data_IF_398869088105
#
_entry.id   IF_398869088105
#
_cell.length_a   1.000
_cell.length_b   1.000
_cell.length_c   1.000
_cell.angle_alpha   90.00
_cell.angle_beta   90.00
_cell.angle_gamma   90.00
#
_symmetry.space_group_name_H-M   'P 1'
#
loop_
_entity.id
_entity.type
_entity.pdbx_description
1 polymer ?
#
# COMPACT_ATOMS: atom_id res chain seq x y z
N UNK A 1 -76.93 19.30 -9.84
CA UNK A 1 -75.78 20.78 -11.24
C UNK A 1 -74.83 20.39 -10.01
N UNK A 2 -73.69 19.74 -9.84
CA UNK A 2 -72.33 20.39 -10.59
C UNK A 2 -71.99 21.89 -10.23
N UNK A 3 -70.64 21.81 -9.39
CA UNK A 3 -69.55 21.34 -9.49
C UNK A 3 -68.54 21.74 -8.53
N UNK A 4 -68.16 21.40 -7.34
CA UNK A 4 -66.77 22.78 -6.85
C UNK A 4 -65.77 21.48 -5.99
N UNK A 5 -65.24 20.88 -6.38
CA UNK A 5 -64.05 20.64 -5.45
C UNK A 5 -62.44 20.35 -6.55
N UNK A 6 -61.83 20.84 -7.72
CA UNK A 6 -60.25 20.41 -7.96
C UNK A 6 -59.39 21.28 -8.03
N UNK A 7 -58.87 21.37 -6.63
CA UNK A 7 -57.48 21.96 -6.58
C UNK A 7 -56.33 21.84 -5.72
N UNK A 8 -56.97 21.05 -4.71
CA UNK A 8 -56.27 20.65 -3.47
C UNK A 8 -55.52 19.12 -3.69
N UNK A 9 -56.16 18.18 -5.16
CA UNK A 9 -55.49 16.92 -5.05
C UNK A 9 -54.17 17.09 -5.98
N UNK A 10 -54.60 17.91 -6.88
CA UNK A 10 -53.14 17.99 -7.92
C UNK A 10 -51.64 18.55 -7.66
N UNK A 11 -52.26 19.67 -6.50
CA UNK A 11 -50.62 20.03 -5.97
C UNK A 11 -50.12 19.08 -4.51
N UNK A 12 -50.65 18.12 -4.05
CA UNK A 12 -50.52 17.37 -3.46
C UNK A 12 -49.40 16.13 -4.46
N UNK A 13 -49.95 15.59 -5.48
CA UNK A 13 -49.23 14.77 -6.19
C UNK A 13 -48.15 15.48 -6.86
N UNK A 14 -48.24 16.76 -7.23
CA UNK A 14 -47.02 17.11 -8.17
C UNK A 14 -45.72 17.44 -6.62
N UNK A 15 -46.06 17.85 -5.59
CA UNK A 15 -45.15 18.19 -4.40
C UNK A 15 -44.72 16.59 -3.84
N UNK A 16 -45.55 15.47 -3.55
CA UNK A 16 -44.87 14.22 -3.70
C UNK A 16 -44.21 13.77 -4.50
N UNK A 17 -44.24 13.76 -6.10
CA UNK A 17 -43.34 13.86 -6.59
C UNK A 17 -42.51 14.42 -7.27
N UNK A 18 -42.12 15.61 -6.38
CA UNK A 18 -41.28 16.68 -6.52
C UNK A 18 -40.01 16.15 -5.12
N UNK A 19 -40.41 15.67 -4.09
CA UNK A 19 -39.83 15.41 -3.22
C UNK A 19 -39.17 13.81 -3.07
N UNK A 20 -40.41 12.84 -3.71
CA UNK A 20 -39.77 11.62 -4.58
C UNK A 20 -38.00 11.55 -5.42
N UNK A 21 -38.27 12.20 -6.53
CA UNK A 21 -37.23 13.05 -7.37
C UNK A 21 -36.13 13.48 -6.74
N UNK A 22 -36.19 14.84 -5.86
CA UNK A 22 -35.12 15.03 -5.09
C UNK A 22 -34.59 14.28 -3.94
N UNK A 23 -35.46 13.30 -3.58
CA UNK A 23 -34.47 11.92 -2.82
C UNK A 23 -34.11 10.77 -3.09
N UNK A 24 -34.40 10.74 -5.15
CA UNK A 24 -34.07 9.62 -5.76
C UNK A 24 -32.22 10.83 -6.34
N UNK A 25 -32.21 11.95 -6.54
CA UNK A 25 -31.24 12.15 -6.97
C UNK A 25 -30.13 12.70 -6.00
N UNK A 26 -31.08 13.32 -4.50
CA UNK A 26 -29.80 12.80 -3.11
C UNK A 26 -29.12 11.57 -3.11
N UNK A 27 -29.81 10.79 -3.52
CA UNK A 27 -29.35 9.31 -2.97
C UNK A 27 -28.42 8.94 -4.16
N UNK A 28 -28.40 9.41 -5.37
CA UNK A 28 -27.42 8.88 -6.29
C UNK A 28 -26.19 9.76 -6.22
N UNK A 29 -25.98 10.65 -5.50
CA UNK A 29 -25.03 11.55 -5.53
C UNK A 29 -24.18 11.48 -4.29
N UNK A 30 -24.63 10.83 -3.11
CA UNK A 30 -23.75 10.35 -2.08
C UNK A 30 -22.75 8.74 -2.08
N UNK A 31 -22.44 8.52 -3.22
CA UNK A 31 -21.15 8.01 -3.91
C UNK A 31 -20.38 7.94 -4.93
N UNK A 32 -19.85 9.46 -5.23
CA UNK A 32 -18.58 9.42 -5.83
C UNK A 32 -17.55 10.13 -5.19
N UNK A 33 -16.24 9.38 -4.64
CA UNK A 33 -15.07 10.04 -4.16
C UNK A 33 -14.61 10.29 -2.84
N UNK A 34 -13.91 8.54 -2.79
CA UNK A 34 -12.99 8.33 -1.95
C UNK A 34 -12.43 7.33 -2.70
N UNK A 35 -11.31 7.06 -2.90
CA UNK A 35 -10.45 5.90 -3.17
C UNK A 35 -10.38 4.97 -1.73
N UNK A 36 -10.82 4.65 -1.34
CA UNK A 36 -11.39 3.47 -0.54
C UNK A 36 -10.28 2.14 -1.13
N UNK A 37 -9.38 1.80 -0.74
CA UNK A 37 -8.35 0.48 -1.15
C UNK A 37 -8.88 -0.31 -0.12
N UNK A 38 -9.51 -0.84 -0.44
CA UNK A 38 -10.16 -2.18 -0.32
C UNK A 38 -10.66 -3.39 -1.06
N UNK A 39 -9.22 -4.26 -1.35
CA UNK A 39 -10.08 -5.11 -2.10
C UNK A 39 -10.00 -6.20 -1.33
N UNK A 40 -11.79 -6.34 -1.15
CA UNK A 40 -12.21 -7.67 -0.42
C UNK A 40 -11.69 -9.21 -0.77
N UNK A 41 -10.15 -9.61 -0.80
CA UNK A 41 -10.06 -11.19 -0.86
C UNK A 41 -9.54 -11.85 0.45
N UNK A 42 -9.79 -13.26 0.28
CA UNK A 42 -9.55 -13.96 1.17
C UNK A 42 -8.19 -14.34 2.28
N UNK A 43 -8.30 -14.76 3.20
CA UNK A 43 -6.82 -14.79 3.76
C UNK A 43 -6.08 -15.38 2.53
N UNK A 44 -4.82 -14.58 3.10
CA UNK A 44 -3.60 -15.13 2.29
C UNK A 44 -3.01 -16.42 2.89
N UNK A 45 -3.79 -17.68 2.18
CA UNK A 45 -3.51 -19.08 3.05
C UNK A 45 -1.57 -19.21 2.26
N UNK A 46 -0.99 -19.62 3.30
CA UNK A 46 0.50 -19.17 3.42
C UNK A 46 1.22 -18.16 2.21
N UNK A 47 2.32 -17.35 2.81
CA UNK A 47 2.96 -16.33 1.48
C UNK A 47 4.13 -17.61 1.49
N UNK A 48 4.15 -17.74 0.06
CA UNK A 48 5.46 -18.50 -0.73
C UNK A 48 6.49 -17.83 -0.31
N UNK A 49 7.02 -17.76 0.61
CA UNK A 49 8.28 -17.40 0.36
C UNK A 49 9.08 -17.74 -0.75
N UNK A 50 9.08 -18.79 -1.15
CA UNK A 50 10.17 -19.00 -2.30
C UNK A 50 9.80 -18.24 -3.54
N UNK A 51 8.16 -17.64 -4.06
CA UNK A 51 7.92 -17.00 -4.84
C UNK A 51 8.99 -15.38 -4.69
N UNK A 52 8.56 -15.19 -3.44
CA UNK A 52 9.38 -13.34 -3.33
C UNK A 52 10.73 -13.52 -3.44
N UNK A 53 11.49 -14.86 -3.36
CA UNK A 53 12.85 -15.03 -3.31
C UNK A 53 13.35 -15.33 -4.92
N UNK A 54 12.65 -15.80 -5.54
CA UNK A 54 12.99 -16.26 -7.15
C UNK A 54 12.61 -15.26 -7.80
N UNK A 55 11.41 -13.76 -7.41
CA UNK A 55 11.69 -12.59 -7.97
C UNK A 55 12.57 -11.61 -7.60
N UNK A 56 14.00 -11.64 -6.54
CA UNK A 56 14.48 -11.28 -6.42
C UNK A 56 15.86 -11.40 -7.50
N UNK A 57 16.34 -10.00 -7.99
CA UNK A 57 17.76 -10.23 -8.82
C UNK A 57 19.16 -11.06 -8.28
N UNK A 58 19.95 -11.03 -9.46
CA UNK A 58 21.10 -11.56 -9.21
C UNK A 58 22.08 -10.46 -7.86
N UNK A 59 21.73 -8.98 -7.72
CA UNK A 59 22.36 -8.06 -7.33
C UNK A 59 21.62 -7.88 -6.15
N UNK A 60 20.71 -8.59 -5.98
CA UNK A 60 19.73 -8.73 -4.40
C UNK A 60 18.84 -7.81 -4.13
N UNK A 61 17.97 -7.22 -5.48
CA UNK A 61 17.23 -6.33 -5.35
C UNK A 61 15.86 -6.91 -5.73
N UNK A 62 14.50 -5.99 -5.64
CA UNK A 62 13.34 -6.69 -6.34
C UNK A 62 13.22 -5.34 -7.35
N UNK A 63 12.09 -5.66 -8.27
CA UNK A 63 11.42 -4.71 -9.20
C UNK A 63 10.23 -4.75 -8.90
N UNK A 64 9.64 -3.53 -9.13
CA UNK A 64 8.11 -3.22 -8.65
C UNK A 64 7.30 -3.76 -10.06
N UNK A 65 6.90 -4.93 -9.71
CA UNK A 65 6.46 -5.82 -11.17
C UNK A 65 4.75 -6.67 -10.52
N UNK A 66 4.01 -6.77 -11.39
CA UNK A 66 2.78 -7.69 -11.26
C UNK A 66 2.58 -8.65 -9.83
N UNK A 67 3.84 -9.44 -10.36
CA UNK A 67 3.61 -10.64 -9.67
C UNK A 67 4.31 -10.12 -7.74
N UNK A 68 5.05 -9.25 -7.98
CA UNK A 68 5.35 -8.72 -6.53
C UNK A 68 4.33 -8.14 -5.80
N UNK A 69 3.46 -7.62 -6.51
CA UNK A 69 2.26 -6.62 -6.79
C UNK A 69 1.23 -7.68 -5.66
N UNK A 70 1.16 -9.03 -6.35
CA UNK A 70 0.05 -10.31 -5.87
C UNK A 70 0.47 -10.30 -4.28
N UNK A 71 2.35 -10.44 -4.14
CA UNK A 71 2.12 -11.08 -3.43
C UNK A 71 2.21 -9.84 -2.12
N UNK A 72 2.52 -8.72 -2.38
CA UNK A 72 2.74 -8.09 -1.07
C UNK A 72 1.09 -7.16 -1.27
N UNK A 73 0.22 -7.93 -1.69
CA UNK A 73 -0.95 -7.38 -1.58
C UNK A 73 -1.05 -5.51 -2.43
N UNK A 74 -0.40 -5.03 -3.38
CA UNK A 74 -0.12 -3.95 -3.48
C UNK A 74 -0.51 -3.64 -4.83
N UNK A 75 -1.09 -2.58 -4.88
CA UNK A 75 -0.95 -2.14 -6.54
C UNK A 75 -0.21 -1.35 -7.11
N UNK A 76 0.68 -1.90 -8.02
CA UNK A 76 1.77 -1.42 -8.24
C UNK A 76 1.89 -0.24 -9.41
N UNK A 77 0.94 -0.75 -10.27
CA UNK A 77 0.74 0.43 -11.50
C UNK A 77 0.32 1.50 -10.36
N UNK A 78 -0.79 1.92 -10.02
CA UNK A 78 -1.31 2.59 -9.00
C UNK A 78 -0.35 3.28 -8.14
N UNK A 79 1.11 2.63 -7.70
CA UNK A 79 1.86 3.13 -6.71
C UNK A 79 3.10 3.82 -7.95
N UNK A 80 3.08 3.16 -9.26
CA UNK A 80 4.51 3.65 -9.80
C UNK A 80 4.02 4.77 -11.02
N UNK A 81 3.00 4.43 -11.75
CA UNK A 81 2.36 5.20 -12.55
C UNK A 81 1.60 6.69 -12.02
N UNK A 82 0.94 6.55 -11.11
CA UNK A 82 -0.08 7.25 -10.39
C UNK A 82 0.61 8.46 -9.06
N UNK A 83 1.35 7.46 -8.30
CA UNK A 83 1.38 8.00 -6.77
C UNK A 83 2.88 8.48 -7.45
N UNK A 84 3.66 7.91 -7.32
CA UNK A 84 5.21 8.55 -7.17
C UNK A 84 5.49 9.01 -8.59
N UNK A 85 4.35 8.96 -9.64
CA UNK A 85 4.73 9.74 -10.56
C UNK A 85 4.51 11.07 -10.28
N UNK A 86 2.92 11.41 -9.79
CA UNK A 86 2.87 12.80 -8.92
C UNK A 86 3.51 13.23 -8.07
N UNK A 87 4.37 12.11 -7.30
CA UNK A 87 5.61 12.85 -6.70
C UNK A 87 7.11 12.90 -7.18
N UNK A 88 6.93 12.99 -8.70
CA UNK A 88 7.92 13.70 -9.70
C UNK A 88 9.02 12.19 -9.07
N UNK A 89 8.99 11.17 -9.24
CA UNK A 89 10.07 9.85 -9.67
C UNK A 89 11.01 9.76 -10.95
N UNK A 90 9.97 10.48 -11.77
CA UNK A 90 10.19 10.83 -13.43
C UNK A 90 11.06 11.89 -13.82
N UNK A 91 11.41 12.81 -12.73
CA UNK A 91 12.20 13.68 -12.68
C UNK A 91 13.37 13.68 -12.72
N UNK A 92 14.02 12.35 -12.01
CA UNK A 92 14.90 11.77 -11.82
C UNK A 92 15.50 10.96 -13.00
N UNK A 93 15.10 11.11 -13.84
CA UNK A 93 15.30 10.42 -15.50
C UNK A 93 15.53 8.99 -15.25
N UNK A 94 16.97 8.17 -16.07
CA UNK A 94 17.16 7.60 -15.75
C UNK A 94 17.33 6.99 -14.20
N UNK A 95 17.71 7.28 -13.56
CA UNK A 95 17.90 7.34 -11.62
C UNK A 95 16.58 6.88 -11.40
N UNK A 96 15.32 7.38 -12.05
CA UNK A 96 14.26 6.99 -11.44
C UNK A 96 14.06 5.55 -11.13
N UNK A 97 14.48 4.87 -12.11
CA UNK A 97 13.74 3.49 -11.92
C UNK A 97 14.79 2.75 -10.67
N UNK A 98 15.83 3.49 -10.42
CA UNK A 98 17.03 2.88 -9.47
C UNK A 98 16.48 2.98 -8.29
N UNK A 99 15.58 4.11 -8.12
CA UNK A 99 14.33 4.99 -6.57
C UNK A 99 13.44 3.75 -7.06
N UNK A 100 12.75 3.22 -7.80
CA UNK A 100 11.70 2.54 -7.93
C UNK A 100 12.13 1.31 -7.08
N UNK A 101 13.20 0.60 -7.67
CA UNK A 101 13.82 -1.20 -7.22
C UNK A 101 14.22 -0.60 -5.69
N UNK A 102 14.95 0.62 -5.38
CA UNK A 102 14.54 0.94 -4.06
C UNK A 102 13.66 0.72 -2.84
N UNK A 103 12.38 0.90 -3.54
CA UNK A 103 11.27 1.49 -3.05
C UNK A 103 10.92 -0.24 -3.12
N UNK A 104 11.17 -1.01 -3.89
CA UNK A 104 10.49 -2.05 -4.07
C UNK A 104 11.28 -3.26 -2.89
N UNK A 105 12.58 -3.18 -3.26
CA UNK A 105 13.16 -3.78 -2.37
C UNK A 105 13.04 -3.57 -0.50
N UNK A 106 12.60 -2.32 -0.50
CA UNK A 106 12.23 -1.74 1.20
C UNK A 106 11.20 -2.24 1.26
N UNK A 107 9.98 -2.35 0.35
CA UNK A 107 8.75 -2.93 0.61
C UNK A 107 8.86 -4.11 1.06
N UNK A 108 9.53 -4.90 0.21
CA UNK A 108 9.77 -6.70 0.38
C UNK A 108 10.78 -6.38 1.99
N UNK A 109 11.53 -5.85 2.17
CA UNK A 109 12.21 -6.26 3.66
C UNK A 109 10.87 -5.87 4.62
N UNK A 110 10.29 -4.73 4.69
CA UNK A 110 9.20 -4.66 5.60
C UNK A 110 8.34 -5.39 5.78
N UNK A 111 8.09 -6.03 4.59
CA UNK A 111 7.14 -7.51 4.75
C UNK A 111 7.58 -8.23 5.36
N UNK A 112 8.97 -9.07 4.88
CA UNK A 112 9.63 -10.07 6.07
C UNK A 112 9.25 -9.75 7.51
N UNK A 113 9.91 -8.22 7.77
CA UNK A 113 10.10 -7.77 8.99
C UNK A 113 8.41 -7.82 9.75
N UNK A 114 7.71 -7.41 8.94
CA UNK A 114 6.32 -7.43 9.72
C UNK A 114 5.91 -9.02 9.74
N UNK A 115 6.22 -9.91 8.51
CA UNK A 115 5.30 -10.92 8.98
C UNK A 115 5.84 -12.29 10.25
N UNK A 116 7.22 -11.89 10.54
CA UNK A 116 8.10 -12.56 11.52
C UNK A 116 8.21 -14.07 11.18
N UNK A 117 8.11 -14.33 9.70
CA UNK A 117 8.09 -15.92 9.53
C UNK A 117 8.99 -16.67 8.97
N UNK A 118 10.01 -15.69 8.75
CA UNK A 118 11.20 -16.45 8.53
C UNK A 118 12.19 -16.65 9.96
N UNK A 119 12.25 -17.45 10.40
CA UNK A 119 12.82 -17.92 11.83
C UNK A 119 14.30 -17.61 11.64
N UNK A 120 15.39 -16.85 12.71
CA UNK A 120 16.71 -16.66 12.75
C UNK A 120 17.14 -15.29 11.86
N UNK A 121 15.48 -14.67 11.11
CA UNK A 121 15.82 -13.35 10.24
C UNK A 121 15.51 -12.48 11.59
N UNK A 122 16.61 -11.57 12.22
CA UNK A 122 16.21 -10.09 13.16
C UNK A 122 16.46 -9.05 13.15
N UNK A 123 15.66 -8.38 12.38
CA UNK A 123 16.08 -7.02 11.63
C UNK A 123 16.57 -6.05 13.74
N UNK A 124 17.23 -5.39 13.12
CA UNK A 124 17.73 -4.13 14.04
C UNK A 124 17.11 -2.89 13.40
N UNK A 125 17.16 -2.58 12.26
CA UNK A 125 16.19 -1.69 11.76
C UNK A 125 15.84 -2.03 10.34
N UNK A 126 15.07 -1.33 9.35
CA UNK A 126 14.89 -1.76 8.03
C UNK A 126 15.75 -2.14 7.20
N UNK A 127 17.09 -1.46 7.41
CA UNK A 127 17.98 -1.74 6.77
C UNK A 127 19.90 -2.14 7.31
N UNK A 128 19.25 -3.08 8.61
CA UNK A 128 20.24 -3.57 9.37
C UNK A 128 19.70 -4.60 10.25
N UNK A 129 20.42 -6.08 9.51
CA UNK A 129 20.35 -7.07 10.45
C UNK A 129 20.59 -6.87 11.87
N UNK A 130 20.42 -8.29 12.47
CA UNK A 130 21.47 -8.54 14.05
C UNK A 130 22.17 -9.51 12.93
N UNK A 131 23.60 -9.23 13.32
CA UNK A 131 24.70 -10.17 13.11
C UNK A 131 24.88 -11.03 13.77
N UNK A 132 24.20 -11.66 14.85
CA UNK A 132 23.94 -12.47 15.49
C UNK A 132 23.30 -13.78 15.01
N UNK A 133 23.74 -14.42 14.69
CA UNK A 133 23.19 -15.95 13.94
C UNK A 133 21.81 -16.72 14.98
N UNK A 134 20.68 -16.37 15.39
CA UNK A 134 19.82 -16.86 15.89
C UNK A 134 19.45 -18.18 15.16
N UNK A 135 20.27 -19.11 15.60
CA UNK A 135 19.33 -20.55 15.00
C UNK A 135 18.85 -20.91 14.00
N UNK A 136 18.74 -21.74 12.82
CA UNK A 136 17.56 -22.33 12.11
C UNK A 136 17.44 -21.62 11.00
N UNK A 137 17.57 -20.17 10.63
CA UNK A 137 17.30 -19.69 9.20
C UNK A 137 17.35 -20.20 8.48
N UNK A 138 16.72 -20.20 7.13
CA UNK A 138 16.98 -21.51 5.82
C UNK A 138 18.34 -20.68 5.27
N UNK A 139 19.64 -21.06 5.57
CA UNK A 139 20.57 -20.58 5.33
C UNK A 139 20.57 -19.48 3.79
N UNK A 140 19.77 -20.24 2.53
CA UNK A 140 19.59 -18.93 2.03
C UNK A 140 18.82 -18.30 1.78
N UNK A 141 17.75 -18.25 2.46
CA UNK A 141 16.71 -17.28 2.97
C UNK A 141 17.39 -15.59 3.77
N UNK A 142 18.14 -16.41 4.50
CA UNK A 142 19.28 -15.25 5.46
C UNK A 142 20.38 -14.45 4.64
N UNK A 143 21.07 -15.22 3.83
CA UNK A 143 21.87 -14.64 2.15
C UNK A 143 21.03 -13.41 1.42
N UNK A 144 19.86 -14.18 0.75
CA UNK A 144 18.85 -13.23 -0.05
C UNK A 144 18.44 -12.07 1.15
N UNK A 145 18.22 -12.00 2.13
CA UNK A 145 17.85 -10.86 2.96
C UNK A 145 19.14 -9.67 3.47
N UNK A 146 20.30 -10.66 3.98
CA UNK A 146 21.31 -9.80 3.90
C UNK A 146 21.58 -9.00 2.42
N UNK A 147 22.30 -9.46 1.38
CA UNK A 147 21.94 -9.29 0.36
C UNK A 147 20.96 -8.10 -0.52
N UNK A 148 20.06 -8.52 -0.04
CA UNK A 148 18.93 -7.23 0.24
C UNK A 148 19.27 -5.79 0.53
N UNK A 149 19.50 -6.01 2.06
CA UNK A 149 19.85 -4.92 2.99
C UNK A 149 21.19 -4.47 2.88
N UNK A 150 22.31 -4.95 1.85
CA UNK A 150 23.64 -4.47 1.54
C UNK A 150 23.26 -3.62 0.45
N UNK A 151 22.49 -4.40 -0.64
CA UNK A 151 22.38 -3.44 -1.72
C UNK A 151 21.20 -2.19 -1.35
N UNK A 152 20.39 -2.02 -0.59
CA UNK A 152 19.60 -0.89 -0.31
C UNK A 152 20.20 0.42 0.76
N UNK A 153 21.44 -0.12 1.47
CA UNK A 153 22.16 0.62 2.15
C UNK A 153 23.30 1.12 0.64
N UNK A 154 23.44 0.71 0.31
CA UNK A 154 24.35 1.21 -1.26
C UNK A 154 23.66 2.39 -2.03
N UNK A 155 22.14 1.69 -2.26
CA UNK A 155 21.72 2.72 -3.06
C UNK A 155 21.08 3.59 -2.52
N UNK A 156 20.56 3.44 -1.19
CA UNK A 156 19.91 4.51 -0.37
C UNK A 156 21.13 5.81 -0.22
N UNK A 157 22.25 5.72 -0.28
CA UNK A 157 23.21 6.85 -0.34
C UNK A 157 23.67 7.05 -1.47
N UNK A 158 22.88 7.23 -2.67
CA UNK A 158 23.11 7.47 -3.86
C UNK A 158 21.94 8.81 -3.84
N UNK A 159 20.85 8.69 -2.76
CA UNK A 159 19.97 9.21 -2.88
C UNK A 159 19.18 10.15 -1.75
N UNK A 160 20.68 11.06 -1.03
CA UNK A 160 20.08 11.40 0.03
C UNK A 160 18.95 12.07 0.16
N UNK A 161 18.01 12.19 1.40
CA UNK A 161 16.57 12.40 1.36
C UNK A 161 15.80 12.10 0.20
N UNK A 162 15.98 11.24 -0.40
CA UNK A 162 14.85 10.61 -1.48
C UNK A 162 13.66 10.64 -0.62
N UNK A 163 13.24 9.84 0.32
CA UNK A 163 12.14 9.50 1.04
C UNK A 163 11.23 10.84 1.38
N UNK A 164 11.99 11.94 1.46
CA UNK A 164 11.40 13.28 2.03
C UNK A 164 11.14 13.85 0.97
N UNK A 165 12.11 14.14 -0.45
CA UNK A 165 12.20 14.91 -1.46
C UNK A 165 10.36 13.85 -2.40
N UNK A 166 10.36 12.94 -2.33
CA UNK A 166 9.41 12.07 -3.00
C UNK A 166 8.12 12.30 -2.03
N UNK A 167 8.32 12.75 -0.62
CA UNK A 167 7.07 13.25 0.25
C UNK A 167 6.56 11.68 1.11
N UNK A 168 7.31 10.76 1.03
CA UNK A 168 7.07 9.29 1.24
C UNK A 168 6.38 9.12 2.84
N UNK A 169 7.13 9.96 3.14
CA UNK A 169 7.18 9.89 5.01
C UNK A 169 8.38 10.64 5.77
N UNK A 170 8.64 10.52 6.54
CA UNK A 170 9.64 11.63 7.56
C UNK A 170 11.25 10.09 7.48
N UNK A 171 10.90 8.95 7.37
CA UNK A 171 11.65 7.76 7.63
C UNK A 171 11.30 6.81 6.24
N UNK A 172 11.97 5.92 6.20
CA UNK A 172 11.93 4.66 4.99
C UNK A 172 11.12 3.66 5.55
N UNK A 173 11.04 3.63 6.88
CA UNK A 173 10.26 2.71 7.72
C UNK A 173 9.22 3.28 8.13
N UNK A 174 8.63 4.18 8.19
CA UNK A 174 7.03 4.87 8.00
C UNK A 174 6.74 4.60 6.68
N UNK A 175 7.36 5.48 6.08
CA UNK A 175 7.07 5.26 4.33
C UNK A 175 6.22 4.22 3.89
N UNK A 176 7.23 2.57 4.32
CA UNK A 176 7.35 1.54 4.12
C UNK A 176 5.91 1.02 4.32
N UNK A 177 5.49 1.09 5.60
CA UNK A 177 4.79 0.87 6.37
C UNK A 177 3.44 1.00 6.32
N UNK A 178 3.32 2.53 5.83
CA UNK A 178 2.07 3.27 5.18
C UNK A 178 1.83 2.79 3.94
N UNK A 179 2.77 2.47 2.88
CA UNK A 179 2.47 1.86 1.56
C UNK A 179 2.17 0.45 1.38
N UNK A 180 2.48 -0.60 2.27
CA UNK A 180 1.68 -1.73 2.64
C UNK A 180 0.90 -1.71 3.74
N UNK A 181 -0.04 -0.62 4.52
CA UNK A 181 -1.42 -0.62 4.78
C UNK A 181 -0.98 -1.12 6.16
N UNK A 182 0.28 -0.98 6.83
CA UNK A 182 0.41 -2.13 8.33
C UNK A 182 0.31 -0.81 9.42
N UNK A 183 0.17 0.59 8.74
CA UNK A 183 -0.02 1.69 10.07
C UNK A 183 -1.43 1.95 10.45
N UNK A 184 -2.33 1.45 9.88
CA UNK A 184 -4.00 1.48 10.18
C UNK A 184 -4.81 0.90 11.24
N UNK A 185 -3.72 0.13 11.61
CA UNK A 185 -4.48 -0.54 12.67
C UNK A 185 -3.82 -0.07 14.19
N UNK A 186 -3.24 0.86 14.28
CA UNK A 186 -3.13 1.20 15.85
C UNK A 186 -3.93 2.53 16.46
N UNK A 187 -4.40 2.95 15.67
CA UNK A 187 -5.67 3.98 16.40
C UNK A 187 -7.04 3.59 16.36
N UNK A 188 -7.65 3.61 17.69
CA UNK A 188 -8.97 3.71 18.05
C UNK A 188 -9.86 2.76 18.38
N UNK A 189 -9.47 1.83 19.28
CA UNK A 189 -10.17 1.19 20.25
C UNK A 189 -9.85 1.62 21.62
N UNK A 190 -10.48 2.62 22.65
CA UNK A 190 -10.48 2.53 23.83
C UNK A 190 -11.14 1.07 24.18
N UNK A 191 -10.28 1.42 25.45
CA UNK A 191 -10.94 -0.20 26.61
C UNK A 191 -11.97 0.19 26.83
N UNK A 192 -13.07 -0.83 26.82
CA UNK A 192 -14.14 -0.98 26.85
C UNK A 192 -14.15 -0.55 28.75
N UNK A 193 -14.69 0.23 29.41
CA UNK A 193 -14.98 0.46 30.64
C UNK A 193 -16.38 0.30 31.23
#
# INVERSE_FOLDING_TARGET
MLQTAPKYRENLHHKLSKDLVLTSMRKKQLHKTSPQMRIQRSPPSAVTWTQIFELQNQDGFWNLSPELGVILDLDVDYLTNIFLAKKGIWSLGPKGREVLQLIATLLVLQFIRYKQQLEGITFKSLMKLDDSPTSSAIHWAFASVKKAVEWVRRVDRQFPAICHRLELGKDWDSATKKLLGIELISTNFPPSI
#
